data_IF_880247258566
#
_entry.id   IF_880247258566
#
_cell.length_a   1.000
_cell.length_b   1.000
_cell.length_c   1.000
_cell.angle_alpha   90.00
_cell.angle_beta   90.00
_cell.angle_gamma   90.00
#
_symmetry.space_group_name_H-M   'P 1'
#
loop_
_entity.id
_entity.type
_entity.pdbx_description
1 polymer ?
#
# COMPACT_ATOMS: atom_id res chain seq x y z
N UNK A 1 9.28 -17.57 7.34
CA UNK A 1 10.03 -17.35 8.90
C UNK A 1 10.40 -19.46 8.66
N UNK A 2 9.49 -20.30 9.28
CA UNK A 2 10.14 -21.47 9.58
C UNK A 2 10.45 -22.46 8.73
N UNK A 3 10.77 -22.37 7.51
CA UNK A 3 11.22 -23.03 6.63
C UNK A 3 12.41 -22.39 6.26
N UNK A 4 13.04 -21.32 6.25
CA UNK A 4 14.15 -20.17 6.74
C UNK A 4 14.53 -20.52 7.83
N UNK A 5 14.29 -20.62 8.97
CA UNK A 5 15.12 -21.43 10.13
C UNK A 5 15.42 -22.63 10.03
N UNK A 6 14.98 -23.38 9.26
CA UNK A 6 14.86 -24.93 9.16
C UNK A 6 16.03 -25.13 8.40
N UNK A 7 16.32 -24.39 7.53
CA UNK A 7 17.52 -24.42 6.84
C UNK A 7 18.42 -23.93 7.41
N UNK A 8 18.39 -22.67 8.16
CA UNK A 8 19.88 -21.48 8.48
C UNK A 8 20.45 -22.10 10.10
N UNK A 9 19.52 -22.84 10.66
CA UNK A 9 19.95 -23.29 12.18
C UNK A 9 21.03 -24.49 11.59
N UNK A 10 20.41 -25.37 10.94
CA UNK A 10 21.70 -26.15 10.12
C UNK A 10 22.91 -25.39 9.89
N UNK A 11 22.89 -24.30 8.92
CA UNK A 11 24.18 -23.89 8.46
C UNK A 11 24.69 -23.29 9.48
N UNK A 12 24.53 -22.75 10.63
CA UNK A 12 24.92 -22.09 11.49
C UNK A 12 25.77 -23.08 12.35
N UNK A 13 25.05 -24.29 12.78
CA UNK A 13 25.56 -25.26 13.68
C UNK A 13 27.14 -25.87 12.53
N UNK A 14 26.31 -25.95 11.37
CA UNK A 14 27.80 -26.57 10.78
C UNK A 14 28.95 -25.14 10.30
N UNK A 15 28.64 -23.96 10.59
CA UNK A 15 30.17 -22.96 10.52
C UNK A 15 30.60 -22.86 11.90
N UNK A 16 30.05 -23.46 12.78
CA UNK A 16 30.63 -23.54 14.24
C UNK A 16 31.68 -24.83 14.25
N UNK A 17 30.77 -25.48 13.98
CA UNK A 17 31.38 -27.15 13.73
C UNK A 17 32.94 -27.23 13.07
N UNK A 18 32.75 -26.11 12.02
CA UNK A 18 33.90 -26.37 10.70
C UNK A 18 34.73 -25.10 11.03
N UNK A 19 34.33 -24.42 12.55
CA UNK A 19 35.51 -23.29 13.24
C UNK A 19 35.20 -22.09 12.27
N UNK A 20 34.07 -21.78 11.76
CA UNK A 20 34.62 -20.39 11.23
C UNK A 20 34.69 -19.20 11.98
N UNK A 21 35.41 -18.05 11.72
CA UNK A 21 35.72 -16.83 12.57
C UNK A 21 34.46 -16.48 12.65
N UNK A 22 34.80 -15.77 14.43
CA UNK A 22 33.28 -15.52 14.94
C UNK A 22 33.22 -14.44 14.18
N UNK A 23 33.54 -13.68 13.72
CA UNK A 23 32.91 -12.04 12.69
C UNK A 23 32.51 -12.74 11.54
N UNK A 24 32.29 -13.39 10.65
CA UNK A 24 31.84 -14.40 10.10
C UNK A 24 30.53 -15.04 10.30
N UNK A 25 30.27 -15.73 11.10
CA UNK A 25 29.41 -16.07 12.29
C UNK A 25 28.45 -14.76 12.39
N UNK A 26 28.87 -13.97 12.71
CA UNK A 26 28.17 -12.60 13.02
C UNK A 26 27.58 -12.09 12.00
N UNK A 27 28.43 -11.87 10.89
CA UNK A 27 27.96 -11.65 9.20
C UNK A 27 26.49 -12.55 8.97
N UNK A 28 27.14 -13.36 8.85
CA UNK A 28 25.94 -14.10 8.27
C UNK A 28 24.59 -14.44 8.95
N UNK A 29 24.87 -14.46 10.44
CA UNK A 29 23.26 -14.13 11.49
C UNK A 29 22.95 -12.80 10.83
N UNK A 30 23.55 -11.49 11.08
CA UNK A 30 23.34 -10.61 10.46
C UNK A 30 22.45 -10.22 9.05
N UNK A 31 23.36 -10.88 8.00
CA UNK A 31 22.55 -10.90 6.26
C UNK A 31 21.12 -11.25 6.40
N UNK A 32 21.48 -12.62 7.21
CA UNK A 32 19.92 -13.43 7.31
C UNK A 32 19.24 -13.32 8.29
N UNK A 33 18.99 -12.36 9.11
CA UNK A 33 18.08 -12.02 10.13
C UNK A 33 17.60 -10.62 9.34
N UNK A 34 18.20 -9.27 9.01
CA UNK A 34 17.61 -8.22 8.45
C UNK A 34 16.80 -8.23 7.84
N UNK A 35 16.69 -9.11 6.83
CA UNK A 35 14.86 -9.04 6.10
C UNK A 35 14.00 -9.45 6.69
N UNK A 36 14.23 -9.66 8.06
CA UNK A 36 13.23 -10.90 8.56
C UNK A 36 12.75 -9.37 9.52
N UNK A 37 12.87 -8.44 9.82
CA UNK A 37 12.20 -7.32 10.67
C UNK A 37 11.35 -6.54 9.95
N UNK A 38 11.98 -6.11 8.35
CA UNK A 38 11.33 -5.60 7.74
C UNK A 38 9.95 -6.54 7.32
N UNK A 39 10.01 -7.92 7.29
CA UNK A 39 9.22 -8.56 6.84
C UNK A 39 8.01 -9.21 7.87
N UNK A 40 8.25 -8.74 9.18
CA UNK A 40 7.36 -8.73 10.26
C UNK A 40 6.46 -7.13 9.99
N UNK A 41 7.09 -6.35 10.02
CA UNK A 41 6.48 -4.96 9.96
C UNK A 41 5.56 -5.33 8.87
N UNK A 42 5.99 -5.85 7.53
CA UNK A 42 5.04 -6.21 6.30
C UNK A 42 3.79 -6.94 6.49
N UNK A 43 3.86 -8.28 7.49
CA UNK A 43 3.00 -8.61 7.91
C UNK A 43 1.90 -8.12 8.22
N UNK A 44 2.16 -7.20 9.54
CA UNK A 44 1.54 -6.03 10.32
C UNK A 44 0.68 -5.45 9.21
N UNK A 45 1.65 -4.50 8.53
CA UNK A 45 0.71 -3.68 7.45
C UNK A 45 -0.52 -4.55 6.76
N UNK A 46 0.14 -5.76 5.94
CA UNK A 46 -0.49 -6.62 5.52
C UNK A 46 -2.19 -6.80 6.18
N UNK A 47 -1.55 -7.19 7.64
CA UNK A 47 -2.75 -7.67 8.36
C UNK A 47 -3.68 -6.59 8.60
N UNK A 48 -3.21 -5.26 8.86
CA UNK A 48 -3.78 -4.02 8.81
C UNK A 48 -4.76 -3.35 7.83
N UNK A 49 -4.38 -3.83 6.66
CA UNK A 49 -4.88 -3.54 5.38
C UNK A 49 -6.20 -3.21 5.30
N UNK A 50 -6.90 -3.74 5.63
CA UNK A 50 -8.54 -4.30 5.35
C UNK A 50 -8.41 -2.60 6.65
N UNK A 51 -8.10 -2.02 7.12
CA UNK A 51 -8.50 -1.02 8.64
C UNK A 51 -7.94 0.36 7.18
N UNK A 52 -6.43 0.02 7.03
CA UNK A 52 -5.82 1.43 6.40
C UNK A 52 -6.26 1.37 5.31
N UNK A 53 -7.40 0.46 4.43
CA UNK A 53 -8.12 1.05 3.14
C UNK A 53 -9.27 1.66 3.03
N UNK A 54 -9.68 1.27 4.30
CA UNK A 54 -10.83 2.05 5.02
C UNK A 54 -10.89 3.47 5.41
N UNK A 55 -9.59 3.21 6.45
CA UNK A 55 -9.43 4.90 6.64
C UNK A 55 -9.38 5.58 5.44
N UNK A 56 -8.43 4.95 4.36
CA UNK A 56 -8.34 5.59 2.64
C UNK A 56 -9.26 6.03 2.15
N UNK A 57 -10.30 5.20 2.39
CA UNK A 57 -11.28 5.38 1.69
C UNK A 57 -12.51 6.59 2.28
N UNK A 58 -12.38 6.69 3.34
CA UNK A 58 -12.90 8.03 4.51
C UNK A 58 -12.31 9.27 4.36
N UNK A 59 -11.16 9.19 4.42
CA UNK A 59 -10.15 10.65 4.59
C UNK A 59 -9.46 10.95 3.22
N UNK A 60 -9.26 9.76 2.82
CA UNK A 60 -8.41 10.24 1.60
C UNK A 60 -6.89 10.20 1.79
N UNK A 61 -6.29 10.94 0.78
CA UNK A 61 -4.92 11.53 1.24
C UNK A 61 -4.93 11.94 2.97
N UNK A 62 -5.23 12.69 3.24
CA UNK A 62 -5.57 13.03 4.67
C UNK A 62 -5.01 11.64 5.69
N UNK A 63 -5.20 10.50 5.27
CA UNK A 63 -5.65 9.48 6.41
C UNK A 63 -3.78 9.48 6.46
N UNK A 64 -2.45 10.21 5.67
CA UNK A 64 -1.19 9.96 5.34
C UNK A 64 -0.72 10.39 6.78
N UNK A 65 -1.56 11.41 6.81
CA UNK A 65 -1.12 13.00 8.10
C UNK A 65 -0.60 12.72 9.27
N UNK A 66 -1.47 11.94 10.30
CA UNK A 66 -1.22 11.28 11.46
C UNK A 66 0.35 10.40 11.32
N UNK A 67 0.45 9.55 10.65
CA UNK A 67 1.34 9.10 9.90
C UNK A 67 3.18 9.84 9.72
N UNK A 68 2.29 10.38 8.89
CA UNK A 68 3.71 11.61 8.96
C UNK A 68 4.14 11.98 10.21
N UNK A 69 3.21 12.93 11.00
CA UNK A 69 3.14 13.62 12.38
C UNK A 69 3.96 12.60 13.52
N UNK A 70 3.70 11.44 12.92
CA UNK A 70 4.09 10.78 13.99
C UNK A 70 5.57 9.96 13.82
N UNK A 71 5.97 10.25 12.40
CA UNK A 71 7.25 10.08 11.96
C UNK A 71 8.20 11.04 12.68
N UNK A 72 7.78 12.58 12.45
CA UNK A 72 8.11 13.66 12.28
C UNK A 72 8.29 13.79 14.33
N UNK A 73 7.61 13.69 14.62
CA UNK A 73 7.78 13.35 16.22
C UNK A 73 8.49 12.67 17.21
N UNK A 74 8.57 11.38 16.54
CA UNK A 74 9.82 10.08 17.20
C UNK A 74 11.32 10.67 16.14
N UNK A 75 10.77 11.37 15.22
CA UNK A 75 12.79 11.68 14.46
C UNK A 75 12.93 13.22 14.88
N UNK A 76 12.11 13.97 15.66
CA UNK A 76 12.65 15.42 16.33
C UNK A 76 13.17 14.99 17.44
N UNK A 77 12.59 13.67 18.39
CA UNK A 77 12.87 13.04 19.73
C UNK A 77 14.25 12.30 19.81
N UNK A 78 15.15 12.24 18.47
CA UNK A 78 15.92 11.30 17.78
C UNK A 78 16.88 11.35 18.87
N UNK A 79 17.34 12.67 18.89
CA UNK A 79 18.67 13.67 19.65
C UNK A 79 18.61 13.23 21.01
N UNK A 80 17.38 12.94 21.73
CA UNK A 80 17.66 12.72 23.21
C UNK A 80 17.25 11.54 23.65
N UNK A 81 17.61 10.58 22.69
CA UNK A 81 17.36 9.27 23.49
C UNK A 81 15.80 8.57 23.25
N UNK A 82 15.57 7.35 22.41
CA UNK A 82 14.47 7.05 22.33
C UNK A 82 14.63 5.97 23.26
N UNK A 83 12.90 5.75 24.13
CA UNK A 83 12.68 4.87 24.90
C UNK A 83 13.09 3.43 23.77
N UNK A 84 13.44 2.27 24.33
CA UNK A 84 13.54 1.22 23.78
C UNK A 84 12.50 0.15 23.05
N UNK A 85 11.66 0.50 24.07
CA UNK A 85 10.13 0.07 23.30
C UNK A 85 9.40 1.04 22.13
N UNK A 86 9.96 2.16 22.05
CA UNK A 86 9.56 3.14 20.97
C UNK A 86 9.42 2.97 19.73
N UNK A 87 10.86 2.30 19.13
CA UNK A 87 11.49 1.97 17.85
C UNK A 87 10.78 0.99 16.90
N UNK A 88 9.95 -0.40 17.84
CA UNK A 88 9.32 -1.14 17.47
C UNK A 88 8.01 -0.70 16.65
N UNK A 89 7.39 0.28 17.65
CA UNK A 89 6.04 1.14 17.39
C UNK A 89 5.82 1.47 16.55
N UNK A 90 7.12 2.84 16.78
CA UNK A 90 7.20 3.69 15.56
C UNK A 90 7.70 2.91 13.94
N UNK A 91 8.34 2.31 13.94
CA UNK A 91 8.46 1.37 12.62
C UNK A 91 7.22 1.17 12.10
N UNK A 92 6.24 0.21 12.55
CA UNK A 92 5.25 0.11 11.33
C UNK A 92 4.40 1.24 11.13
N UNK A 93 4.38 2.25 12.16
CA UNK A 93 3.71 3.24 11.71
C UNK A 93 4.25 3.91 11.27
N UNK A 94 5.65 4.36 10.94
CA UNK A 94 6.36 5.33 9.70
C UNK A 94 6.27 4.39 8.47
N UNK A 95 6.30 3.10 8.59
CA UNK A 95 6.12 2.09 7.16
C UNK A 95 4.59 1.93 6.41
N UNK A 96 3.96 2.82 7.48
CA UNK A 96 2.61 2.57 7.01
C UNK A 96 2.09 3.85 5.99
N UNK A 97 3.04 5.15 6.24
CA UNK A 97 3.39 6.33 5.15
C UNK A 97 3.14 6.02 4.03
N UNK A 98 4.49 4.90 3.11
CA UNK A 98 4.41 4.31 1.99
C UNK A 98 3.31 3.44 1.50
N UNK A 99 2.80 2.36 2.67
CA UNK A 99 2.22 1.65 2.61
C UNK A 99 0.36 2.62 2.13
N UNK A 100 0.41 3.45 2.79
CA UNK A 100 -0.98 4.50 2.79
C UNK A 100 -1.22 4.92 1.41
N UNK A 101 0.24 5.92 0.96
CA UNK A 101 0.15 5.91 -0.49
C UNK A 101 0.16 4.60 -1.78
N UNK A 102 0.65 3.70 -1.05
CA UNK A 102 0.14 2.49 -2.30
C UNK A 102 -0.94 1.87 -2.06
N UNK A 103 -1.83 2.12 -1.44
CA UNK A 103 -3.50 2.06 -1.55
C UNK A 103 -4.11 3.21 -2.12
N UNK A 104 -3.63 4.86 -1.73
CA UNK A 104 -4.32 5.70 -2.62
C UNK A 104 -3.68 5.74 -4.41
N UNK A 105 -2.75 5.20 -4.52
CA UNK A 105 -1.78 4.97 -6.13
C UNK A 105 -3.28 3.33 -6.63
N UNK A 106 -3.57 2.94 -5.58
CA UNK A 106 -4.38 1.81 -6.36
C UNK A 106 -5.28 2.27 -6.39
N UNK A 107 -5.91 3.37 -5.55
CA UNK A 107 -7.17 3.61 -5.82
C UNK A 107 -7.50 4.96 -6.78
N UNK A 108 -6.48 5.09 -7.65
CA UNK A 108 -6.25 5.81 -8.58
C UNK A 108 -6.15 7.70 -7.65
N UNK A 109 -6.45 8.08 -6.46
CA UNK A 109 -5.75 9.39 -5.97
C UNK A 109 -4.94 9.54 -5.71
N UNK A 110 -3.78 9.22 -6.56
CA UNK A 110 -2.79 9.69 -6.72
C UNK A 110 -2.52 10.25 -8.76
N UNK A 111 -3.19 11.36 -8.89
CA UNK A 111 -2.65 11.65 -10.08
C UNK A 111 -1.12 11.99 -10.90
N UNK A 112 -0.97 11.55 -12.04
CA UNK A 112 0.51 12.36 -12.60
C UNK A 112 1.11 13.45 -12.63
N UNK A 113 0.24 14.67 -12.17
CA UNK A 113 0.51 16.00 -11.72
C UNK A 113 1.09 15.85 -10.17
N UNK A 114 0.85 14.79 -9.72
CA UNK A 114 1.23 14.72 -8.05
C UNK A 114 2.42 14.10 -7.97
N UNK A 115 3.08 13.50 -9.27
CA UNK A 115 4.51 13.30 -9.29
C UNK A 115 5.69 14.28 -9.58
N UNK A 116 5.56 15.27 -9.98
CA UNK A 116 6.31 16.46 -10.27
C UNK A 116 6.54 17.15 -8.81
N UNK A 117 5.50 17.14 -8.02
CA UNK A 117 5.87 17.95 -6.79
C UNK A 117 6.17 16.92 -5.87
N UNK A 118 5.77 15.42 -5.72
CA UNK A 118 5.85 14.53 -4.72
C UNK A 118 7.99 14.50 -5.43
N UNK A 119 8.12 14.15 -6.25
CA UNK A 119 9.52 14.15 -6.79
C UNK A 119 10.82 15.33 -6.17
N UNK A 120 10.19 16.92 -6.63
CA UNK A 120 10.88 18.16 -6.33
C UNK A 120 11.02 18.02 -4.66
N UNK A 121 9.81 18.04 -4.56
CA UNK A 121 9.44 18.08 -2.99
C UNK A 121 10.72 17.13 -1.77
N UNK A 122 10.73 15.82 -2.75
CA UNK A 122 11.37 14.52 -2.16
C UNK A 122 12.93 15.06 -2.32
N UNK A 123 13.34 15.50 -3.06
CA UNK A 123 14.33 15.16 -3.07
C UNK A 123 15.15 16.70 -2.73
N UNK A 124 14.58 17.47 -2.80
CA UNK A 124 14.43 18.99 -2.26
C UNK A 124 13.85 18.55 -0.49
N UNK A 125 13.70 17.58 0.11
CA UNK A 125 13.41 17.10 1.41
C UNK A 125 15.17 15.97 1.71
N UNK A 126 15.52 15.46 0.83
CA UNK A 126 17.00 14.66 1.10
C UNK A 126 17.54 15.47 1.60
N UNK A 127 17.64 16.58 -0.19
CA UNK A 127 18.86 17.91 0.79
C UNK A 127 19.16 18.41 1.63
N UNK A 128 17.92 19.04 1.95
CA UNK A 128 17.87 19.49 3.13
C UNK A 128 18.07 19.04 4.06
N UNK A 129 17.97 17.50 4.48
CA UNK A 129 18.13 16.57 5.87
C UNK A 129 19.54 16.57 5.42
N UNK A 130 20.12 16.26 4.31
CA UNK A 130 21.51 16.08 4.36
C UNK A 130 22.32 17.00 5.06
N UNK A 131 21.73 18.65 4.61
CA UNK A 131 22.37 19.61 4.73
C UNK A 131 22.11 19.53 7.03
N UNK A 132 21.57 19.02 7.03
CA UNK A 132 20.96 18.89 9.39
C UNK A 132 21.93 18.02 9.70
N UNK A 133 22.66 17.36 8.83
CA UNK A 133 23.85 16.13 8.85
C UNK A 133 22.82 14.55 9.46
N UNK A 134 22.26 14.39 8.78
CA UNK A 134 21.39 12.88 8.63
C UNK A 134 22.02 12.39 7.97
N UNK A 135 22.61 11.04 8.07
CA UNK A 135 23.33 9.69 7.31
C UNK A 135 22.64 9.93 6.04
N UNK A 136 23.80 9.73 5.05
CA UNK A 136 23.85 10.00 3.75
C UNK A 136 23.20 7.95 3.32
N UNK A 137 23.22 7.21 4.05
CA UNK A 137 22.48 6.09 3.54
C UNK A 137 21.24 6.15 3.93
N UNK A 138 20.42 5.64 3.34
CA UNK A 138 19.09 4.81 3.71
C UNK A 138 19.05 3.77 5.32
N UNK A 139 19.96 2.97 4.42
CA UNK A 139 20.35 1.71 5.83
C UNK A 139 21.40 2.22 6.49
N UNK A 140 21.36 1.22 7.84
CA UNK A 140 22.61 1.72 8.37
C UNK A 140 23.31 0.84 8.18
N UNK A 141 24.87 1.84 7.93
CA UNK A 141 25.72 1.32 7.51
C UNK A 141 27.32 1.63 8.58
N UNK A 142 28.57 0.44 8.79
CA UNK A 142 29.37 0.80 9.96
C UNK A 142 30.07 2.25 9.64
N UNK A 143 30.13 3.24 10.60
CA UNK A 143 30.41 4.35 10.47
C UNK A 143 29.51 5.65 10.46
N UNK A 144 28.12 4.99 10.46
CA UNK A 144 26.84 6.29 10.53
C UNK A 144 26.75 6.23 12.00
N UNK A 145 26.37 7.31 12.61
CA UNK A 145 25.98 7.56 13.97
C UNK A 145 24.41 6.69 14.07
N UNK A 146 23.29 6.81 12.98
CA UNK A 146 22.19 6.04 13.44
C UNK A 146 21.40 5.62 11.76
N UNK A 147 20.70 4.51 11.80
CA UNK A 147 19.90 4.15 10.48
C UNK A 147 18.98 4.80 10.32
N UNK A 148 18.64 5.43 9.10
CA UNK A 148 17.18 6.08 8.18
C UNK A 148 16.22 5.66 8.15
N UNK A 149 16.29 3.91 8.25
CA UNK A 149 15.53 3.12 8.55
C UNK A 149 15.00 2.17 10.19
N UNK A 150 15.40 3.10 11.18
CA UNK A 150 15.37 2.46 12.74
C UNK A 150 14.90 3.35 13.59
N UNK A 151 14.12 3.83 13.89
CA UNK A 151 12.84 3.43 13.18
C UNK A 151 13.32 4.94 12.06
N UNK A 152 11.97 4.51 11.01
CA UNK A 152 12.39 5.08 9.86
C UNK A 152 12.20 6.75 10.02
N UNK A 153 13.20 7.70 9.60
CA UNK A 153 13.10 8.79 9.38
C UNK A 153 12.47 10.24 8.00
N UNK A 154 12.51 11.37 9.21
CA UNK A 154 12.39 11.91 7.65
C UNK A 154 13.00 11.93 6.28
N UNK A 155 14.42 12.00 6.28
CA UNK A 155 14.77 11.44 5.21
C UNK A 155 14.16 9.81 4.52
N UNK A 156 13.77 9.26 5.30
CA UNK A 156 13.08 7.73 4.47
C UNK A 156 12.06 8.26 3.83
N UNK A 157 11.42 8.76 4.09
CA UNK A 157 9.85 9.66 4.03
C UNK A 157 10.41 10.51 2.64
N UNK A 158 11.30 11.44 2.83
CA UNK A 158 11.08 12.29 1.54
C UNK A 158 12.08 11.43 0.88
N UNK A 159 12.80 10.51 0.57
CA UNK A 159 12.93 9.65 -0.46
C UNK A 159 11.98 8.79 -0.73
N UNK A 160 11.02 8.20 -0.34
CA UNK A 160 9.72 7.71 -0.73
C UNK A 160 9.10 8.52 -1.44
N UNK A 161 9.27 9.91 -0.90
CA UNK A 161 8.24 10.61 -1.40
C UNK A 161 8.47 10.91 -3.19
N UNK A 162 10.23 11.08 -3.00
CA UNK A 162 11.10 11.37 -4.47
C UNK A 162 10.85 9.94 -5.44
N UNK A 163 11.21 8.96 -4.75
CA UNK A 163 10.83 7.39 -5.45
C UNK A 163 8.87 7.10 -6.12
N UNK A 164 8.17 7.79 -5.29
CA UNK A 164 6.98 7.83 -5.70
C UNK A 164 6.84 8.83 -6.62
N UNK A 165 6.87 9.88 -6.54
CA UNK A 165 6.84 11.13 -8.03
C UNK A 165 7.83 10.59 -8.90
N UNK A 166 8.97 9.59 -8.81
CA UNK A 166 9.22 9.23 -10.28
C UNK A 166 8.64 8.12 -10.58
N UNK A 167 8.25 7.64 -9.69
CA UNK A 167 7.26 6.30 -10.66
C UNK A 167 6.06 6.93 -11.18
N UNK A 168 5.27 7.98 -10.42
CA UNK A 168 3.44 8.57 -11.04
C UNK A 168 4.35 9.05 -12.34
N UNK A 169 5.52 9.38 -13.08
CA UNK A 169 6.01 9.99 -13.94
C UNK A 169 6.56 9.43 -15.06
N UNK A 170 7.06 8.05 -15.01
CA UNK A 170 7.20 6.96 -15.39
C UNK A 170 5.96 6.25 -16.07
N UNK A 171 4.91 6.09 -14.99
CA UNK A 171 3.95 5.53 -14.69
C UNK A 171 3.10 4.63 -16.25
N UNK A 172 2.74 5.93 -17.00
CA UNK A 172 2.06 5.57 -18.47
C UNK A 172 2.91 5.49 -19.33
N UNK A 173 4.25 5.30 -19.11
CA UNK A 173 5.18 4.82 -20.05
C UNK A 173 5.46 3.08 -19.82
N UNK A 174 5.65 2.83 -18.89
CA UNK A 174 5.44 1.43 -17.66
C UNK A 174 4.35 1.05 -18.45
N UNK A 175 2.71 1.43 -17.98
CA UNK A 175 1.38 0.44 -18.41
C UNK A 175 1.53 0.49 -19.93
N UNK A 176 1.99 1.34 -21.08
CA UNK A 176 2.39 1.16 -22.37
C UNK A 176 3.16 -0.28 -22.69
N UNK A 177 4.28 0.03 -21.97
CA UNK A 177 4.97 -1.00 -21.96
C UNK A 177 4.46 -2.56 -21.79
N UNK A 178 4.01 -2.29 -20.65
CA UNK A 178 3.15 -3.98 -20.05
C UNK A 178 1.59 -4.21 -20.38
N UNK A 179 1.53 -3.35 -21.30
CA UNK A 179 -0.11 -3.75 -22.05
C UNK A 179 0.41 -5.05 -22.90
N UNK A 180 1.71 -5.44 -23.18
CA UNK A 180 2.35 -6.42 -23.84
C UNK A 180 2.65 -7.66 -23.70
N UNK A 181 1.96 -9.00 -23.67
CA UNK A 181 1.84 -9.93 -23.00
C UNK A 181 3.54 -10.35 -22.71
N UNK A 182 4.32 -10.26 -23.92
CA UNK A 182 5.90 -11.04 -23.45
C UNK A 182 6.49 -9.97 -22.36
N UNK A 183 6.21 -8.44 -22.53
CA UNK A 183 6.74 -7.83 -21.27
C UNK A 183 6.03 -8.15 -19.89
N UNK A 184 4.54 -8.32 -20.09
CA UNK A 184 3.93 -8.26 -18.39
C UNK A 184 4.19 -9.60 -17.76
N UNK A 185 4.28 -10.98 -18.81
CA UNK A 185 4.26 -12.46 -18.10
C UNK A 185 5.37 -12.42 -17.30
N UNK A 186 6.83 -12.17 -17.55
CA UNK A 186 7.64 -12.71 -16.88
C UNK A 186 7.87 -11.40 -15.47
N UNK A 187 7.36 -10.45 -15.67
CA UNK A 187 7.16 -9.60 -14.29
C UNK A 187 6.07 -9.71 -13.58
N UNK A 188 4.48 -10.40 -14.16
CA UNK A 188 3.92 -10.89 -13.64
C UNK A 188 4.21 -12.31 -12.74
N UNK A 189 5.43 -13.26 -13.72
CA UNK A 189 5.74 -14.43 -12.69
C UNK A 189 6.59 -14.02 -11.41
N UNK A 190 7.45 -12.99 -11.70
CA UNK A 190 8.90 -12.30 -11.31
C UNK A 190 7.39 -11.93 -9.47
N UNK A 191 6.41 -11.62 -9.92
CA UNK A 191 5.71 -10.80 -8.69
C UNK A 191 4.71 -11.81 -7.64
N UNK A 192 4.52 -12.99 -8.82
CA UNK A 192 3.84 -14.10 -8.07
C UNK A 192 5.04 -14.94 -6.73
N UNK A 193 6.14 -14.79 -7.30
CA UNK A 193 7.46 -15.67 -6.48
C UNK A 193 7.82 -14.30 -5.50
N UNK A 194 7.78 -12.63 -5.50
CA UNK A 194 8.09 -12.02 -4.66
C UNK A 194 8.25 -11.83 -3.29
N UNK A 195 7.62 -12.78 -2.52
CA UNK A 195 7.90 -13.33 -1.10
C UNK A 195 8.59 -14.32 -1.21
N UNK A 196 8.65 -14.74 -2.22
CA UNK A 196 9.88 -16.30 -1.99
C UNK A 196 11.27 -15.76 -2.39
N UNK A 197 11.62 -14.96 -3.48
CA UNK A 197 12.49 -13.86 -3.65
C UNK A 197 12.76 -13.23 -2.61
N UNK A 198 12.36 -12.18 -1.66
CA UNK A 198 12.68 -11.80 -1.02
C UNK A 198 13.39 -12.41 0.44
N UNK A 199 12.36 -14.31 0.62
CA UNK A 199 13.34 -14.86 1.31
C UNK A 199 14.55 -14.85 1.51
N UNK A 200 14.75 -15.90 -0.19
CA UNK A 200 16.01 -16.34 -0.73
C UNK A 200 17.23 -15.26 -1.08
N UNK A 201 16.65 -14.06 -1.55
CA UNK A 201 17.97 -13.51 -2.17
C UNK A 201 19.33 -13.58 -1.22
N UNK A 202 19.40 -13.27 0.48
CA UNK A 202 20.17 -13.10 0.92
C UNK A 202 21.08 -14.69 1.31
N UNK A 203 20.49 -15.93 0.43
CA UNK A 203 21.01 -16.46 0.53
C UNK A 203 21.22 -17.42 -0.44
N UNK A 204 20.59 -16.97 -1.80
CA UNK A 204 21.79 -16.67 -3.31
C UNK A 204 22.65 -16.17 -3.39
N UNK A 205 22.75 -15.10 -2.47
CA UNK A 205 24.19 -14.20 -1.88
C UNK A 205 25.00 -15.07 -1.16
N UNK A 206 24.84 -15.58 -0.17
CA UNK A 206 25.88 -15.89 0.93
C UNK A 206 26.46 -17.28 -0.10
N UNK A 207 25.62 -17.99 -0.29
CA UNK A 207 25.94 -19.35 -0.92
C UNK A 207 26.84 -18.99 -2.36
N UNK A 208 25.96 -18.38 -3.38
CA UNK A 208 27.50 -18.10 -4.11
C UNK A 208 28.88 -17.56 -3.48
N UNK A 209 28.62 -16.69 -2.48
CA UNK A 209 29.92 -16.21 -1.82
C UNK A 209 30.82 -16.38 -1.18
N UNK A 210 30.11 -18.20 -0.27
CA UNK A 210 31.15 -19.40 -0.05
C UNK A 210 31.21 -20.08 -1.13
N UNK A 211 30.53 -20.50 -1.83
CA UNK A 211 31.32 -21.28 -3.10
C UNK A 211 32.76 -21.04 -3.83
N UNK A 212 32.26 -19.61 -3.73
CA UNK A 212 33.80 -18.90 -4.09
C UNK A 212 34.85 -18.64 -3.43
N UNK A 213 34.87 -19.02 -2.67
CA UNK A 213 35.83 -18.43 -1.27
C UNK A 213 37.45 -20.32 -1.57
N UNK A 214 36.95 -20.99 -2.32
CA UNK A 214 38.02 -22.53 -2.41
C UNK A 214 38.95 -21.17 -4.17
N UNK A 215 37.92 -20.82 -4.66
CA UNK A 215 38.43 -19.98 -6.17
C UNK A 215 39.64 -18.92 -5.61
N UNK A 216 39.22 -18.66 -4.36
CA UNK A 216 40.54 -16.79 -3.64
C UNK A 216 39.47 -15.96 -3.98
N UNK A 217 40.54 -14.87 -3.93
CA UNK A 217 39.29 -13.60 -4.10
C UNK A 217 39.03 -13.14 -5.17
N UNK A 218 37.92 -13.62 -5.83
CA UNK A 218 37.46 -13.04 -6.82
C UNK A 218 36.94 -11.58 -7.61
N UNK A 219 36.91 -10.71 -8.12
CA UNK A 219 36.65 -9.73 -8.48
C UNK A 219 34.50 -9.31 -8.22
N UNK A 220 35.14 -8.28 -7.63
CA UNK A 220 33.79 -7.75 -6.78
C UNK A 220 33.05 -8.69 -6.14
N UNK A 221 33.39 -9.74 -5.85
CA UNK A 221 32.77 -10.70 -5.06
C UNK A 221 32.89 -9.95 -3.48
N UNK A 222 34.27 -10.30 -2.68
CA UNK A 222 34.92 -10.29 -1.67
C UNK A 222 35.82 -8.56 -1.56
N UNK A 223 35.71 -8.09 -3.22
CA UNK A 223 36.78 -6.71 -2.42
C UNK A 223 36.20 -5.29 -2.26
N UNK A 224 36.51 -4.66 -1.94
CA UNK A 224 36.14 -3.12 -1.25
C UNK A 224 35.72 -2.15 -2.65
N UNK A 225 34.79 -1.67 -2.47
CA UNK A 225 34.67 -0.83 -3.81
C UNK A 225 35.84 -0.36 -4.26
N UNK A 226 35.65 0.05 -5.84
CA UNK A 226 36.65 0.43 -6.34
C UNK A 226 36.54 1.08 -8.18
N UNK A 227 37.36 1.03 -8.68
CA UNK A 227 37.07 1.83 -10.02
C UNK A 227 36.91 0.26 -11.33
N UNK A 228 35.49 -0.09 -11.48
CA UNK A 228 35.57 -1.14 -12.15
C UNK A 228 34.37 -2.28 -11.61
N UNK A 229 34.19 -2.18 -10.08
CA UNK A 229 33.90 -2.75 -9.40
C UNK A 229 32.11 -2.97 -9.34
N UNK A 230 31.82 -2.14 -9.92
CA UNK A 230 30.35 -1.90 -10.40
C UNK A 230 30.22 -2.83 -11.92
N UNK A 231 31.28 -2.99 -13.19
CA UNK A 231 31.06 -4.07 -13.44
C UNK A 231 31.24 -5.40 -12.98
N UNK A 232 32.32 -5.76 -12.13
CA UNK A 232 32.28 -7.38 -11.58
C UNK A 232 31.04 -7.47 -10.55
N UNK A 233 30.32 -6.49 -10.51
CA UNK A 233 29.00 -7.12 -9.68
C UNK A 233 28.15 -7.40 -10.70
N UNK A 234 28.08 -6.36 -12.08
CA UNK A 234 26.96 -6.97 -12.66
C UNK A 234 27.12 -8.08 -13.86
N UNK A 235 28.89 -8.40 -13.74
CA UNK A 235 29.02 -10.11 -14.31
C UNK A 235 28.66 -11.34 -13.24
N UNK A 236 28.61 -10.99 -12.09
CA UNK A 236 27.87 -11.66 -10.82
C UNK A 236 26.50 -12.09 -11.15
N UNK A 237 25.71 -10.82 -11.33
CA UNK A 237 24.04 -11.19 -11.27
C UNK A 237 23.48 -12.09 -12.00
N UNK A 238 24.28 -12.16 -13.40
CA UNK A 238 23.32 -13.68 -13.91
C UNK A 238 23.46 -15.04 -13.14
N UNK A 239 24.76 -15.22 -12.17
CA UNK A 239 25.19 -16.43 -10.97
C UNK A 239 23.92 -16.36 -10.42
N UNK A 240 24.03 -15.54 -9.51
CA UNK A 240 23.40 -14.93 -8.36
C UNK A 240 21.57 -15.15 -9.11
N UNK A 241 21.20 -14.78 -10.08
CA UNK A 241 19.33 -14.86 -10.46
C UNK A 241 19.60 -16.55 -10.50
N UNK A 242 20.27 -17.01 -11.83
CA UNK A 242 20.57 -18.58 -11.53
C UNK A 242 20.03 -19.26 -10.25
N UNK A 243 21.38 -19.24 -9.16
CA UNK A 243 21.03 -19.65 -7.87
C UNK A 243 19.90 -19.38 -7.49
N UNK A 244 18.98 -18.08 -7.07
CA UNK A 244 18.10 -17.79 -6.49
C UNK A 244 17.13 -18.27 -7.44
N UNK A 245 16.79 -18.52 -8.61
CA UNK A 245 15.41 -19.21 -9.48
C UNK A 245 15.84 -20.74 -9.08
N UNK A 246 17.07 -21.24 -8.77
CA UNK A 246 17.25 -22.59 -8.51
C UNK A 246 16.50 -22.79 -6.98
N UNK A 247 17.03 -21.77 -5.76
CA UNK A 247 16.53 -22.36 -4.88
C UNK A 247 14.80 -21.76 -4.65
N UNK A 248 14.30 -21.11 -5.01
CA UNK A 248 12.89 -20.10 -4.83
C UNK A 248 12.03 -21.11 -5.73
N UNK A 249 12.69 -22.61 -6.87
CA UNK A 249 12.30 -23.83 -7.64
C UNK A 249 12.06 -24.31 -6.36
N UNK A 250 12.88 -24.87 -5.70
CA UNK A 250 13.28 -26.05 -5.06
C UNK A 250 12.34 -25.79 -3.36
N UNK A 251 12.12 -24.77 -2.94
CA UNK A 251 11.39 -23.97 -1.79
C UNK A 251 9.82 -23.37 -2.48
N UNK A 252 9.80 -23.62 -3.75
CA UNK A 252 8.08 -23.42 -4.28
C UNK A 252 7.62 -24.31 -3.57
N UNK A 253 6.68 -23.77 -2.14
CA UNK A 253 5.13 -24.46 -2.01
C UNK A 253 4.25 -23.92 -3.29
N UNK A 254 3.25 -24.59 -3.91
CA UNK A 254 2.52 -24.64 -4.35
C UNK A 254 1.45 -23.17 -3.61
N UNK A 255 1.17 -22.83 -3.65
CA UNK A 255 0.17 -22.04 -3.13
C UNK A 255 -1.19 -22.50 -3.64
N UNK A 256 -2.08 -22.85 -2.59
CA UNK A 256 -3.47 -22.95 -2.89
C UNK A 256 -4.22 -22.32 -3.32
N UNK A 257 -4.58 -22.41 -4.65
CA UNK A 257 -5.79 -21.33 -5.22
C UNK A 257 -6.18 -20.28 -4.42
N UNK A 258 -6.17 -19.35 -4.45
CA UNK A 258 -7.55 -18.76 -3.57
C UNK A 258 -8.81 -18.81 -4.11
N UNK A 259 -9.54 -18.70 -2.91
CA UNK A 259 -11.01 -19.60 -3.44
C UNK A 259 -11.40 -18.34 -4.38
N UNK A 260 -12.27 -18.93 -5.93
CA UNK A 260 -12.80 -17.80 -6.60
C UNK A 260 -13.73 -16.73 -5.64
N UNK A 261 -13.82 -15.81 -5.51
CA UNK A 261 -14.65 -14.42 -4.99
C UNK A 261 -15.26 -14.88 -5.85
N UNK A 262 -16.56 -15.09 -6.08
CA UNK A 262 -17.33 -15.07 -7.02
C UNK A 262 -17.87 -14.08 -7.39
N UNK A 263 -18.29 -13.44 -9.04
CA UNK A 263 -18.23 -12.44 -10.07
C UNK A 263 -19.15 -11.46 -8.57
N UNK A 264 -18.18 -10.62 -8.69
CA UNK A 264 -18.87 -9.02 -8.05
C UNK A 264 -20.26 -8.70 -9.29
N UNK A 265 -21.51 -9.13 -8.45
CA UNK A 265 -22.90 -8.58 -8.85
C UNK A 265 -22.06 -7.13 -9.03
N UNK A 266 -22.35 -6.14 -10.73
CA UNK A 266 -22.46 -4.75 -10.22
C UNK A 266 -23.99 -4.46 -9.82
N UNK A 267 -24.00 -3.79 -9.42
CA UNK A 267 -25.67 -2.89 -9.11
C UNK A 267 -26.09 -2.70 -10.74
N UNK A 268 -26.95 -3.18 -11.15
CA UNK A 268 -27.66 -2.68 -12.30
C UNK A 268 -27.82 -1.26 -12.65
N UNK A 269 -27.13 -0.69 -13.70
CA UNK A 269 -27.27 0.52 -14.04
C UNK A 269 -28.48 0.94 -13.92
N UNK A 270 -29.28 1.68 -12.80
CA UNK A 270 -30.94 2.17 -12.64
C UNK A 270 -31.48 1.95 -14.18
N UNK A 271 -32.57 1.10 -14.27
CA UNK A 271 -32.96 1.30 -15.82
C UNK A 271 -33.59 2.77 -15.80
N UNK A 272 -34.21 2.88 -16.93
CA UNK A 272 -34.74 4.40 -16.80
C UNK A 272 -36.05 4.89 -16.43
N UNK A 273 -35.87 5.90 -15.04
CA UNK A 273 -37.27 6.35 -14.11
C UNK A 273 -38.34 6.42 -15.69
N UNK A 274 -39.49 5.46 -15.86
CA UNK A 274 -40.34 5.82 -16.56
C UNK A 274 -41.09 6.66 -15.77
N UNK A 275 -41.49 8.26 -16.10
CA UNK A 275 -42.01 9.20 -15.89
C UNK A 275 -43.50 8.76 -15.69
N UNK A 276 -44.07 8.35 -14.67
CA UNK A 276 -45.58 8.04 -14.64
C UNK A 276 -46.85 9.71 -14.99
N UNK A 277 -46.57 9.35 -16.11
CA UNK A 277 -48.17 10.44 -16.88
C UNK A 277 -49.26 9.77 -17.76
N UNK A 278 -50.23 9.95 -17.00
CA UNK A 278 -51.78 9.44 -17.27
C UNK A 278 -51.68 8.27 -18.59
N UNK A 279 -52.49 7.50 -18.07
CA UNK A 279 -54.01 6.41 -18.60
C UNK A 279 -55.06 6.16 -17.83
N UNK A 280 -55.53 6.53 -18.18
CA UNK A 280 -57.29 5.98 -18.05
C UNK A 280 -58.03 5.93 -16.48
N UNK A 281 -58.77 5.90 -15.92
CA UNK A 281 -59.71 5.60 -14.82
C UNK A 281 -59.42 3.93 -14.45
N UNK A 282 -59.11 3.77 -13.05
CA UNK A 282 -59.24 2.49 -12.53
C UNK A 282 -60.63 2.35 -12.08
N UNK A 283 -61.31 1.47 -12.71
CA UNK A 283 -62.69 0.70 -12.00
C UNK A 283 -62.59 0.03 -10.61
N UNK A 284 -63.44 0.64 -10.01
CA UNK A 284 -63.06 -0.34 -8.63
C UNK A 284 -63.12 -1.27 -7.73
N UNK A 285 -62.92 -2.21 -6.94
CA UNK A 285 -63.08 -3.62 -6.82
C UNK A 285 -64.27 -4.07 -6.40
N UNK A 286 -64.64 -4.90 -7.14
CA UNK A 286 -65.75 -5.88 -7.01
C UNK A 286 -66.02 -6.45 -5.40
N UNK A 287 -66.51 -6.00 -4.30
CA UNK A 287 -66.64 -6.60 -2.73
C UNK A 287 -66.90 -8.45 -2.70
N UNK A 288 -65.98 -9.31 -2.32
CA UNK A 288 -66.50 -10.67 -2.75
C UNK A 288 -67.88 -10.74 -1.15
N UNK A 289 -69.05 -10.57 -1.67
CA UNK A 289 -70.03 -11.04 -0.78
C UNK A 289 -70.10 -12.01 -0.14
N UNK A 290 -70.89 -12.04 1.52
CA UNK A 290 -71.12 -13.18 2.54
C UNK A 290 -71.28 -14.13 1.63
N UNK A 291 -72.03 -15.71 2.06
CA UNK A 291 -72.32 -16.96 1.22
C UNK A 291 -73.95 -16.45 1.55
N UNK A 292 -74.64 -16.93 0.60
CA UNK A 292 -76.24 -17.37 1.14
C UNK A 292 -76.46 -18.02 2.17
N UNK A 293 -77.56 -17.55 3.05
CA UNK A 293 -78.37 -18.69 3.58
C UNK A 293 -79.89 -18.08 2.98
N UNK A 294 -81.00 -18.60 2.77
CA UNK A 294 -82.12 -18.02 1.91
C UNK A 294 -83.29 -17.47 2.83
N UNK A 295 -84.32 -16.60 1.74
CA UNK A 295 -85.47 -16.14 2.62
C UNK A 295 -85.59 -15.17 3.11
N UNK A 296 -86.34 -13.83 2.99
CA UNK A 296 -87.50 -13.44 2.63
C UNK A 296 -87.49 -11.92 1.91
N UNK A 297 -88.53 -11.93 1.50
CA UNK A 297 -89.65 -10.64 1.30
C UNK A 297 -88.96 -9.14 1.26
N UNK A 298 -88.22 -8.55 0.30
CA UNK A 298 -89.37 -7.73 -0.38
C UNK A 298 -89.27 -6.06 0.32
N UNK A 299 -89.60 -4.63 -0.50
CA UNK A 299 -88.78 -3.95 -1.15
C UNK A 299 -88.85 -2.34 -0.21
N UNK A 300 -87.58 -1.85 -0.42
CA UNK A 300 -87.90 0.29 -0.43
C UNK A 300 -86.62 1.14 -0.88
N UNK A 301 -87.42 2.04 -1.74
CA UNK A 301 -86.44 3.00 -2.67
C UNK A 301 -85.42 4.06 -1.82
N UNK A 302 -85.00 4.46 -3.00
CA UNK A 302 -84.12 6.00 -3.26
C UNK A 302 -82.90 6.84 -2.34
N UNK A 303 -82.10 7.71 -2.25
CA UNK A 303 -82.08 7.88 -3.75
C UNK A 303 -80.84 9.38 -3.58
N UNK A 304 -80.22 9.84 -4.34
CA UNK A 304 -79.30 11.56 -4.39
C UNK A 304 -78.50 11.48 -3.66
N UNK A 305 -77.80 12.53 -3.25
CA UNK A 305 -77.29 13.57 -4.74
C UNK A 305 -75.95 14.43 -4.32
N UNK A 306 -74.82 14.85 -5.30
CA UNK A 306 -74.34 16.56 -5.58
C UNK A 306 -73.01 16.44 -4.46
N UNK A 307 -72.19 16.92 -4.81
CA UNK A 307 -70.61 18.08 -5.79
C UNK A 307 -70.47 19.42 -4.25
N UNK A 308 -69.56 20.08 -4.50
CA UNK A 308 -68.90 20.50 -5.42
C UNK A 308 -67.24 21.48 -4.92
N UNK A 309 -66.48 21.69 -6.11
CA UNK A 309 -65.74 23.05 -6.15
C UNK A 309 -64.04 22.44 -5.51
N UNK A 310 -62.85 23.64 -5.53
CA UNK A 310 -62.61 24.51 -6.49
C UNK A 310 -61.08 25.00 -6.37
N UNK A 311 -60.07 25.25 -7.00
CA UNK A 311 -59.32 26.05 -7.05
C UNK A 311 -57.46 26.37 -6.98
N UNK A 312 -57.01 27.25 -7.20
CA UNK A 312 -55.39 27.20 -7.03
C UNK A 312 -54.55 28.67 -6.67
N UNK A 313 -53.58 29.28 -6.90
CA UNK A 313 -52.13 29.42 -6.24
C UNK A 313 -51.46 30.77 -6.70
N UNK A 314 -50.05 30.45 -5.48
CA UNK A 314 -49.56 31.99 -5.92
C UNK A 314 -48.15 31.73 -5.40
N UNK A 315 -46.81 32.49 -5.81
CA UNK A 315 -45.61 32.85 -5.82
C UNK A 315 -44.45 33.98 -4.77
N UNK A 316 -43.35 34.28 -5.29
CA UNK A 316 -42.18 34.69 -4.55
C UNK A 316 -41.05 34.76 -4.29
N UNK A 317 -39.93 35.39 -4.69
CA UNK A 317 -38.38 35.65 -4.03
C UNK A 317 -38.14 36.45 -3.32
N UNK A 318 -36.73 36.61 -2.41
CA UNK A 318 -35.58 37.41 -2.68
C UNK A 318 -34.60 37.11 -1.66
N UNK A 319 -33.71 38.21 -2.14
CA UNK A 319 -32.40 38.48 -1.09
C UNK A 319 -31.43 39.05 -1.61
N UNK A 320 -30.42 39.71 -1.38
CA UNK A 320 -29.65 39.52 0.15
C UNK A 320 -28.66 41.11 0.66
N UNK A 321 -27.88 40.24 1.72
CA UNK A 321 -26.85 41.44 2.43
C UNK A 321 -25.73 41.00 3.21
N UNK A 322 -24.63 41.17 4.01
CA UNK A 322 -24.06 42.31 3.76
C UNK A 322 -22.65 42.48 3.95
N UNK A 323 -21.67 43.01 5.42
CA UNK A 323 -20.11 43.04 5.04
C UNK A 323 -19.47 43.41 6.89
N UNK A 324 -18.37 43.63 6.04
CA UNK A 324 -17.31 44.36 7.46
C UNK A 324 -16.37 43.33 8.44
N UNK A 325 -14.89 44.14 7.91
CA UNK A 325 -13.88 44.71 9.10
C UNK A 325 -13.14 43.50 9.98
N UNK A 326 -11.94 43.46 9.41
CA UNK A 326 -10.78 43.42 10.55
C UNK A 326 -9.16 44.00 9.60
N UNK A 327 -8.51 44.64 10.50
CA UNK A 327 -6.99 44.18 9.65
C UNK A 327 -5.77 45.06 11.21
N UNK A 328 -4.58 44.81 10.69
CA UNK A 328 -3.27 45.17 11.64
C UNK A 328 -2.49 43.82 11.27
N UNK A 329 -1.10 44.22 11.49
CA UNK A 329 -0.02 45.66 11.37
C UNK A 329 1.42 45.29 11.34
N UNK A 330 2.23 45.74 10.66
CA UNK A 330 3.70 45.80 10.26
C UNK A 330 4.38 45.12 11.47
N UNK A 331 5.89 44.91 10.57
CA UNK A 331 7.39 44.91 11.55
C UNK A 331 7.61 44.07 12.86
N UNK A 332 8.44 43.27 12.70
CA UNK A 332 10.35 43.98 12.75
C UNK A 332 10.85 42.35 12.12
#
# INVERSE_FOLDING_TARGET
MLVLAAVWLPALLVLDLVGAPAETRRLVVSLVSHPLWFLAVYLVLAAAAPLLRRVMSRCGLWSVLPAVLAVTTVDAARGGGLPSWLAPVATPVAWSVPYLLGIALAQGRLPRRAGGALLIGGIAGVALLLRLGYPASAVGVPGDHWSNLDPPSLLALALAAAQLGAFLLVRPWLARLLSRPAAWAPIAGLNRAAMTVYCWHQSALLLVTFAAVPLGRLPGLLDRPSAGWVAHRLYWLPVFAVTLVALCRLFHRPHRRPVPIGPHRHPDPAGPHRSPDLVGPRRDPVPIGPRRCPDLVDPGAAGQAVSSSVASPCTISTSPSESSQRGRSAAV
#
